data_IF_326512198571
#
_entry.id   IF_326512198571
#
_cell.length_a   1.000
_cell.length_b   1.000
_cell.length_c   1.000
_cell.angle_alpha   90.00
_cell.angle_beta   90.00
_cell.angle_gamma   90.00
#
_symmetry.space_group_name_H-M   'P 1'
#
loop_
_entity.id
_entity.type
_entity.pdbx_description
1 polymer ?
#
# COMPACT_ATOMS: atom_id res chain seq x y z
N UNK A 1 -17.85 8.28 -0.32
CA UNK A 1 -19.24 9.02 -0.43
C UNK A 1 -19.12 10.29 0.29
N UNK A 2 -19.10 10.91 1.32
CA UNK A 2 -19.33 11.73 2.25
C UNK A 2 -18.46 12.87 0.93
N UNK A 3 -17.31 12.98 0.76
CA UNK A 3 -16.62 13.95 -0.18
C UNK A 3 -17.36 14.39 -1.49
N UNK A 4 -17.71 13.28 -1.95
CA UNK A 4 -18.53 13.75 -3.24
C UNK A 4 -19.81 14.31 -3.12
N UNK A 5 -20.55 14.09 -2.24
CA UNK A 5 -21.74 14.64 -1.67
C UNK A 5 -21.45 16.54 -1.47
N UNK A 6 -20.50 16.44 -0.45
CA UNK A 6 -20.16 17.59 -0.20
C UNK A 6 -19.84 19.36 -1.14
N UNK A 7 -19.10 17.97 -1.88
CA UNK A 7 -18.76 18.96 -3.33
C UNK A 7 -19.32 18.62 -4.32
N UNK A 8 -20.76 18.35 -4.15
CA UNK A 8 -21.84 18.93 -5.15
C UNK A 8 -21.70 17.88 -6.46
N UNK A 9 -20.84 16.58 -6.42
CA UNK A 9 -20.59 16.02 -7.57
C UNK A 9 -21.94 15.11 -8.01
N UNK A 10 -21.78 15.03 -9.78
CA UNK A 10 -23.46 14.65 -10.17
C UNK A 10 -23.60 13.03 -9.83
N UNK A 11 -24.81 12.76 -9.49
CA UNK A 11 -25.21 11.95 -8.78
C UNK A 11 -24.74 10.52 -9.62
N UNK A 12 -24.57 10.64 -10.99
CA UNK A 12 -24.02 9.54 -12.26
C UNK A 12 -22.49 9.28 -11.19
N UNK A 13 -21.89 10.19 -11.31
CA UNK A 13 -20.67 9.77 -10.23
C UNK A 13 -20.28 8.88 -9.10
N UNK A 14 -21.29 9.75 -8.04
CA UNK A 14 -21.28 8.81 -6.78
C UNK A 14 -22.07 7.24 -7.03
N UNK A 15 -23.17 6.87 -7.85
CA UNK A 15 -23.31 5.73 -8.94
C UNK A 15 -22.06 4.89 -8.74
N UNK A 16 -21.28 5.49 -9.12
CA UNK A 16 -20.36 4.98 -10.23
C UNK A 16 -19.30 4.70 -9.51
N UNK A 17 -19.12 5.69 -8.43
CA UNK A 17 -18.22 5.36 -7.13
C UNK A 17 -18.36 3.95 -6.19
N UNK A 18 -19.87 3.61 -6.37
CA UNK A 18 -20.72 2.66 -5.00
C UNK A 18 -20.41 1.28 -5.70
N UNK A 19 -20.74 1.37 -7.19
CA UNK A 19 -20.88 0.40 -7.94
C UNK A 19 -19.71 -0.24 -8.85
N UNK A 20 -18.93 0.90 -9.17
CA UNK A 20 -17.66 0.21 -10.17
C UNK A 20 -16.29 0.12 -9.77
N UNK A 21 -16.42 0.52 -8.07
CA UNK A 21 -15.03 0.59 -7.07
C UNK A 21 -15.33 -0.61 -5.95
N UNK A 22 -14.53 -1.15 -5.52
CA UNK A 22 -14.54 -2.19 -4.22
C UNK A 22 -13.46 -1.06 -3.08
N UNK A 23 -13.98 -0.83 -1.72
CA UNK A 23 -13.37 0.14 -1.20
C UNK A 23 -12.87 -1.22 0.08
N UNK A 24 -11.75 -2.21 0.28
CA UNK A 24 -11.26 -3.16 1.04
C UNK A 24 -10.62 -2.84 2.15
N UNK A 25 -10.79 -3.26 3.48
CA UNK A 25 -10.59 -3.18 4.66
C UNK A 25 -9.32 -3.71 5.11
N UNK A 26 -7.98 -3.63 5.09
CA UNK A 26 -6.79 -3.84 5.62
C UNK A 26 -6.39 -4.03 7.28
N UNK A 27 -5.83 -4.96 7.39
CA UNK A 27 -4.79 -4.91 8.43
C UNK A 27 -3.13 -5.10 8.03
N UNK A 28 -2.22 -4.08 8.27
CA UNK A 28 -1.08 -3.80 7.51
C UNK A 28 -0.27 -4.17 9.10
N UNK A 29 0.87 -4.65 9.07
CA UNK A 29 1.85 -4.96 10.09
C UNK A 29 3.24 -4.78 9.67
N UNK A 30 4.26 -4.36 9.89
CA UNK A 30 5.63 -3.89 9.56
C UNK A 30 6.15 -3.19 10.23
N UNK A 31 7.62 -3.34 11.13
CA UNK A 31 8.40 -2.43 11.29
C UNK A 31 8.95 -1.50 10.64
N UNK A 32 8.63 -0.58 9.95
CA UNK A 32 9.85 -0.02 8.87
C UNK A 32 10.50 1.24 10.05
N UNK A 33 11.68 1.35 9.79
CA UNK A 33 12.74 1.94 10.15
C UNK A 33 12.90 3.37 9.51
N UNK A 34 12.79 3.36 8.61
CA UNK A 34 13.00 4.37 7.26
C UNK A 34 14.82 4.22 6.77
N UNK A 35 15.09 5.21 6.07
CA UNK A 35 16.28 5.36 5.32
C UNK A 35 17.52 5.10 6.02
N UNK A 36 18.44 3.71 6.62
CA UNK A 36 19.43 3.80 7.40
C UNK A 36 20.64 4.20 6.68
N UNK A 37 20.29 5.67 7.93
CA UNK A 37 21.44 6.43 7.49
C UNK A 37 23.05 6.08 8.19
N UNK A 38 23.10 5.97 9.22
CA UNK A 38 24.61 5.26 9.87
C UNK A 38 25.04 4.11 9.30
N UNK A 39 24.11 3.21 8.31
CA UNK A 39 24.49 2.22 8.09
C UNK A 39 24.91 1.77 6.30
N UNK A 40 23.96 2.92 5.41
CA UNK A 40 24.14 3.25 3.80
C UNK A 40 24.96 2.90 3.07
N UNK A 41 26.06 3.70 3.81
CA UNK A 41 27.64 3.61 2.98
C UNK A 41 28.09 1.88 2.72
N UNK A 42 27.81 1.30 4.22
CA UNK A 42 28.42 -0.17 4.15
C UNK A 42 27.20 -1.17 2.83
N UNK A 43 25.47 -0.50 3.25
CA UNK A 43 24.97 -1.27 2.50
C UNK A 43 25.10 -1.21 1.14
N UNK A 44 25.25 0.08 0.50
CA UNK A 44 25.65 0.36 -1.02
C UNK A 44 27.27 -0.45 -1.09
N UNK A 45 28.13 -0.19 -0.74
CA UNK A 45 28.88 -1.31 -0.95
C UNK A 45 28.84 -2.66 -1.12
N UNK A 46 28.06 -3.76 -0.01
CA UNK A 46 27.63 -4.76 -0.35
C UNK A 46 26.77 -4.67 -1.76
N UNK A 47 25.44 -3.93 -1.48
CA UNK A 47 24.73 -4.19 -3.01
C UNK A 47 25.36 -3.49 -3.72
N UNK A 48 26.41 -2.77 -4.34
CA UNK A 48 27.59 -3.08 -5.20
C UNK A 48 26.61 -1.26 -6.02
N UNK A 49 25.33 -0.41 -5.88
CA UNK A 49 25.08 0.70 -6.31
C UNK A 49 24.64 1.18 -5.13
N UNK A 50 24.52 2.59 -5.48
CA UNK A 50 23.66 3.62 -4.92
C UNK A 50 22.39 3.80 -4.98
N UNK A 51 21.27 4.00 -3.93
CA UNK A 51 20.02 3.64 -3.45
C UNK A 51 19.76 4.96 -2.30
N UNK A 52 19.53 6.36 -3.42
CA UNK A 52 18.85 7.18 -2.67
C UNK A 52 17.00 6.99 -1.82
N UNK A 53 16.85 5.92 -1.81
CA UNK A 53 15.54 5.47 -1.93
C UNK A 53 15.58 4.03 -0.66
N UNK A 54 16.17 3.74 -0.41
CA UNK A 54 16.91 2.75 0.36
C UNK A 54 15.92 2.49 1.76
N UNK A 55 15.55 1.79 2.03
CA UNK A 55 14.57 1.15 3.43
C UNK A 55 14.89 0.09 4.29
N UNK A 56 14.98 0.05 5.31
CA UNK A 56 15.35 -0.62 6.93
C UNK A 56 14.01 -0.98 7.13
N UNK A 57 13.25 -2.05 7.07
CA UNK A 57 12.06 -3.19 7.76
C UNK A 57 12.67 -4.16 8.38
N UNK A 58 11.76 -4.59 9.59
CA UNK A 58 12.90 -6.17 10.24
C UNK A 58 11.97 -7.24 9.49
N UNK A 59 11.86 -8.61 9.45
CA UNK A 59 11.64 -9.70 8.86
C UNK A 59 10.10 -9.90 8.88
N UNK A 60 9.65 -9.56 10.01
CA UNK A 60 7.91 -9.97 9.84
C UNK A 60 7.64 -9.20 9.50
N UNK A 61 6.13 -10.03 8.29
CA UNK A 61 5.14 -8.67 7.76
C UNK A 61 4.28 -9.50 7.82
N UNK A 62 2.62 -8.74 7.73
CA UNK A 62 1.58 -9.50 7.99
C UNK A 62 0.50 -8.61 6.29
N UNK A 63 -0.15 -9.02 6.01
CA UNK A 63 -1.29 -8.22 5.26
C UNK A 63 -2.14 -8.83 5.21
N UNK A 64 -3.32 -8.71 5.99
CA UNK A 64 -4.67 -9.06 5.86
C UNK A 64 -5.47 -8.21 5.34
N UNK A 65 -6.31 -8.18 4.54
CA UNK A 65 -7.38 -7.65 3.07
C UNK A 65 -8.77 -8.07 3.11
N UNK A 66 -9.43 -7.84 3.41
CA UNK A 66 -11.19 -7.74 3.48
C UNK A 66 -11.21 -7.29 1.88
N UNK A 67 -11.88 -8.05 0.91
CA UNK A 67 -12.19 -7.68 -0.49
C UNK A 67 -12.71 -8.47 -0.78
N UNK A 68 -13.19 -8.39 -2.18
CA UNK A 68 -13.47 -9.38 -3.35
C UNK A 68 -12.87 -10.56 -3.57
N UNK A 69 -13.42 -12.14 -3.84
CA UNK A 69 -12.17 -13.11 -4.01
C UNK A 69 -11.59 -13.09 -5.55
N UNK A 70 -12.26 -12.55 -6.11
CA UNK A 70 -11.40 -12.02 -7.32
C UNK A 70 -9.99 -11.27 -6.78
N UNK A 71 -10.09 -10.56 -6.11
CA UNK A 71 -8.94 -9.71 -5.38
C UNK A 71 -7.18 -10.69 -5.15
N UNK A 72 -7.38 -11.86 -4.75
CA UNK A 72 -6.57 -12.52 -4.45
C UNK A 72 -5.90 -13.10 -5.65
N UNK A 73 -6.26 -13.29 -6.96
CA UNK A 73 -5.71 -13.62 -7.74
C UNK A 73 -5.23 -12.50 -8.63
N UNK A 74 -5.99 -11.39 -8.87
CA UNK A 74 -5.44 -10.21 -9.15
C UNK A 74 -3.97 -9.75 -8.23
N UNK A 75 -3.81 -10.08 -6.75
CA UNK A 75 -2.79 -9.26 -6.09
C UNK A 75 -2.13 -10.23 -5.62
N UNK A 76 -1.99 -11.63 -6.36
CA UNK A 76 -1.34 -12.71 -6.32
C UNK A 76 -1.08 -13.65 -4.74
N UNK A 77 -2.28 -13.65 -3.94
CA UNK A 77 -1.66 -13.47 -2.64
C UNK A 77 -2.17 -15.52 -2.47
N UNK A 78 -2.19 -16.46 -3.97
CA UNK A 78 -2.16 -17.51 -3.89
C UNK A 78 -0.71 -17.95 -3.59
#
# INVERSE_FOLDING_TARGET
LRYAQEWALPEAFIQWLDQANSFCSTLVDRIVTGYPRDEVAKLEEELGYHDGFLDTAEHFYLFVIQGPKSLATELRLD
#
